data_IF_812249573876
#
_entry.id   IF_812249573876
#
_cell.length_a   1.000
_cell.length_b   1.000
_cell.length_c   1.000
_cell.angle_alpha   90.00
_cell.angle_beta   90.00
_cell.angle_gamma   90.00
#
_symmetry.space_group_name_H-M   'P 1'
#
loop_
_entity.id
_entity.type
_entity.pdbx_description
1 polymer ?
#
# COMPACT_ATOMS: atom_id res chain seq x y z
N UNK A 1 24.59 17.90 -49.93
CA UNK A 1 24.57 16.95 -50.91
C UNK A 1 24.07 15.67 -50.63
N UNK A 2 22.92 15.22 -51.20
CA UNK A 2 22.16 15.35 -52.76
C UNK A 2 21.98 14.01 -53.55
N UNK A 3 20.63 13.74 -53.69
CA UNK A 3 20.52 12.33 -54.24
C UNK A 3 20.40 11.46 -53.70
N UNK A 4 18.65 10.87 -53.49
CA UNK A 4 17.42 10.83 -54.78
C UNK A 4 18.12 10.18 -55.88
N UNK A 5 17.13 9.13 -55.30
CA UNK A 5 15.87 8.03 -56.62
C UNK A 5 15.10 6.77 -56.34
N UNK A 6 14.40 6.81 -55.33
CA UNK A 6 12.83 6.67 -56.63
C UNK A 6 12.71 5.70 -57.29
N UNK A 7 11.56 4.45 -56.62
CA UNK A 7 10.20 3.78 -57.56
C UNK A 7 10.97 2.25 -58.18
N UNK A 8 10.31 1.24 -58.06
CA UNK A 8 9.58 1.32 -58.82
C UNK A 8 8.60 -0.28 -57.93
N UNK A 9 7.32 0.10 -58.16
CA UNK A 9 6.09 -0.94 -57.67
C UNK A 9 6.20 -2.00 -58.83
N UNK A 10 6.12 -3.01 -58.60
CA UNK A 10 5.36 -3.94 -59.09
C UNK A 10 4.36 -4.63 -58.30
N UNK A 11 2.77 -4.42 -58.79
CA UNK A 11 1.83 -4.92 -58.07
C UNK A 11 1.23 -6.09 -59.32
N UNK A 12 1.41 -7.93 -58.22
CA UNK A 12 0.69 -8.81 -59.05
C UNK A 12 0.09 -9.63 -57.68
N UNK A 13 -1.59 -9.44 -58.40
CA UNK A 13 -2.21 -10.14 -57.21
C UNK A 13 -2.37 -11.20 -57.18
N UNK A 14 -2.74 -11.99 -56.04
CA UNK A 14 -3.92 -12.76 -56.04
C UNK A 14 -3.13 -14.67 -55.62
N UNK A 15 -3.71 -14.66 -53.96
CA UNK A 15 -3.28 -15.49 -53.07
C UNK A 15 -4.32 -15.36 -51.92
N UNK A 16 -5.43 -15.90 -51.67
CA UNK A 16 -5.50 -15.73 -50.58
C UNK A 16 -5.24 -17.19 -49.03
N UNK A 17 -5.23 -16.11 -48.31
CA UNK A 17 -4.28 -16.65 -46.92
C UNK A 17 -5.13 -15.75 -45.95
N UNK A 18 -6.01 -16.54 -45.04
CA UNK A 18 -6.79 -16.18 -43.99
C UNK A 18 -6.15 -15.80 -42.90
N UNK A 19 -5.39 -15.19 -42.74
CA UNK A 19 -4.66 -14.64 -41.32
C UNK A 19 -5.58 -13.46 -40.49
N UNK A 20 -5.87 -14.66 -39.88
CA UNK A 20 -7.08 -14.07 -38.96
C UNK A 20 -6.02 -13.39 -38.04
N UNK A 21 -6.17 -11.73 -37.38
CA UNK A 21 -5.93 -10.91 -36.77
C UNK A 21 -5.36 -11.63 -35.58
N UNK A 22 -4.51 -12.14 -35.29
CA UNK A 22 -3.76 -12.39 -33.43
C UNK A 22 -4.24 -10.96 -32.96
N UNK A 23 -5.43 -10.95 -32.59
CA UNK A 23 -5.72 -9.92 -31.62
C UNK A 23 -4.58 -10.15 -30.31
N UNK A 24 -4.15 -9.33 -30.00
CA UNK A 24 -2.72 -9.79 -28.77
C UNK A 24 -4.57 -9.46 -27.52
N UNK A 25 -5.19 -10.81 -26.96
CA UNK A 25 -5.20 -10.59 -25.98
C UNK A 25 -4.20 -10.15 -24.84
N UNK A 26 -4.31 -8.72 -24.44
CA UNK A 26 -3.62 -8.27 -23.33
C UNK A 26 -4.84 -8.57 -22.65
N UNK A 27 -4.15 -9.59 -21.50
CA UNK A 27 -4.92 -9.67 -20.39
C UNK A 27 -5.25 -8.43 -19.38
N UNK A 28 -6.64 -7.92 -20.09
CA UNK A 28 -7.15 -7.17 -18.54
C UNK A 28 -6.56 -7.10 -17.44
N UNK A 29 -5.62 -7.15 -16.89
CA UNK A 29 -4.95 -7.15 -15.62
C UNK A 29 -6.40 -6.90 -14.54
N UNK A 30 -6.60 -7.46 -14.38
CA UNK A 30 -8.48 -6.97 -13.34
C UNK A 30 -7.49 -6.27 -12.06
N UNK A 31 -8.25 -5.28 -11.80
CA UNK A 31 -7.54 -4.65 -10.12
C UNK A 31 -8.02 -5.98 -9.12
N UNK A 32 -6.91 -6.70 -8.05
CA UNK A 32 -7.37 -7.98 -7.39
C UNK A 32 -8.66 -7.77 -6.41
N UNK A 33 -9.21 -8.18 -6.48
CA UNK A 33 -10.38 -8.07 -5.60
C UNK A 33 -9.96 -7.18 -4.44
N UNK A 34 -9.40 -7.97 -3.59
CA UNK A 34 -8.44 -7.50 -2.37
C UNK A 34 -8.25 -5.13 -2.57
N UNK A 35 -8.16 -5.12 -3.72
CA UNK A 35 -7.70 -3.42 -3.50
C UNK A 35 -9.11 -2.87 -4.28
N UNK A 36 -10.13 -3.58 -4.13
CA UNK A 36 -11.55 -2.88 -4.79
C UNK A 36 -11.93 -1.70 -3.98
N UNK A 37 -11.41 -1.47 -3.02
CA UNK A 37 -11.62 -0.47 -1.92
C UNK A 37 -10.65 1.04 -2.33
N UNK A 38 -9.64 0.58 -2.98
CA UNK A 38 -8.80 1.57 -4.00
C UNK A 38 -9.33 2.15 -5.14
N UNK A 39 -10.05 1.16 -5.76
CA UNK A 39 -10.81 1.73 -7.29
C UNK A 39 -11.95 2.30 -6.94
N UNK A 40 -12.78 2.03 -5.99
CA UNK A 40 -13.63 3.11 -5.12
C UNK A 40 -13.07 4.20 -4.61
N UNK A 41 -12.23 4.41 -4.13
CA UNK A 41 -11.92 5.75 -3.67
C UNK A 41 -11.56 6.18 -5.04
N UNK A 42 -10.81 6.36 -5.75
CA UNK A 42 -10.51 6.94 -7.01
C UNK A 42 -11.69 7.42 -8.03
N UNK A 43 -12.47 6.38 -7.96
CA UNK A 43 -13.71 6.34 -9.19
C UNK A 43 -14.38 7.89 -8.18
N UNK A 44 -14.51 8.19 -6.97
CA UNK A 44 -14.97 9.25 -6.50
C UNK A 44 -13.59 9.89 -6.42
N UNK A 45 -13.05 10.49 -6.91
CA UNK A 45 -12.14 11.47 -6.89
C UNK A 45 -11.50 11.66 -5.84
N UNK A 46 -11.22 10.58 -4.66
CA UNK A 46 -10.21 10.84 -3.25
C UNK A 46 -9.08 9.89 -3.96
N UNK A 47 -7.73 10.40 -3.68
CA UNK A 47 -6.60 10.09 -4.06
C UNK A 47 -6.35 9.25 -2.59
N UNK A 48 -5.41 7.51 -2.71
CA UNK A 48 -5.32 6.62 -1.81
C UNK A 48 -3.94 5.94 -2.09
N UNK A 49 -3.59 5.65 -0.52
CA UNK A 49 -2.21 4.94 -1.20
C UNK A 49 -2.30 3.48 -0.01
N UNK A 50 -1.78 2.58 -0.87
CA UNK A 50 -2.20 0.93 0.24
C UNK A 50 -1.25 1.24 1.18
N UNK A 51 -0.55 0.93 2.33
CA UNK A 51 -0.26 0.74 3.41
C UNK A 51 -0.14 -0.46 3.94
N UNK A 52 0.73 -0.21 5.15
CA UNK A 52 1.40 -1.40 6.10
C UNK A 52 1.53 -2.67 5.48
N UNK A 53 1.00 -3.85 6.26
CA UNK A 53 1.27 -4.85 5.65
C UNK A 53 1.34 -5.06 4.03
N UNK A 54 -0.10 -4.84 3.56
CA UNK A 54 0.19 -4.70 2.28
C UNK A 54 1.43 -4.23 1.21
N UNK A 55 1.78 -2.83 2.09
CA UNK A 55 2.86 -2.05 1.57
C UNK A 55 3.86 -3.05 1.86
N UNK A 56 4.27 -3.67 2.60
CA UNK A 56 5.17 -4.42 2.98
C UNK A 56 5.53 -5.74 1.72
N UNK A 57 4.48 -6.23 2.09
CA UNK A 57 4.14 -7.41 0.55
C UNK A 57 4.48 -6.77 -0.67
N UNK A 58 4.22 -5.73 -1.20
CA UNK A 58 4.60 -5.15 -2.12
C UNK A 58 6.23 -5.02 -2.48
N UNK A 59 6.88 -4.75 -1.44
CA UNK A 59 8.17 -4.64 -1.51
C UNK A 59 9.15 -6.14 -1.04
N UNK A 60 8.26 -7.18 -1.32
CA UNK A 60 9.14 -8.85 -1.00
C UNK A 60 9.36 -8.81 0.77
N UNK A 61 8.74 -7.91 0.90
CA UNK A 61 8.57 -8.57 2.79
C UNK A 61 7.92 -9.74 3.04
N UNK A 62 8.34 -11.04 3.25
CA UNK A 62 7.71 -12.05 3.26
C UNK A 62 6.62 -11.78 4.85
N UNK A 63 5.88 -10.89 5.04
CA UNK A 63 4.37 -10.93 6.05
C UNK A 63 2.95 -11.56 5.19
N UNK A 64 2.22 -11.46 6.80
CA UNK A 64 1.11 -11.85 6.08
C UNK A 64 0.30 -11.13 5.94
N UNK A 65 -0.97 -10.52 5.27
CA UNK A 65 -1.92 -9.55 4.93
C UNK A 65 -2.97 -9.80 5.63
N UNK A 66 -3.18 -9.00 6.88
CA UNK A 66 -4.82 -9.15 7.06
C UNK A 66 -6.01 -8.04 6.60
N UNK A 67 -6.13 -7.25 7.23
CA UNK A 67 -6.83 -6.02 6.97
C UNK A 67 -6.12 -5.22 6.20
N UNK A 68 -7.04 -4.42 4.67
CA UNK A 68 -6.08 -3.67 4.30
C UNK A 68 -6.10 -2.29 4.83
N UNK A 69 -4.52 -1.02 4.67
CA UNK A 69 -4.85 -0.27 5.63
C UNK A 69 -4.38 0.77 4.33
N UNK A 70 -5.13 1.87 4.34
CA UNK A 70 -5.88 2.78 2.99
C UNK A 70 -5.10 3.82 3.92
N UNK A 71 -4.30 4.86 3.35
CA UNK A 71 -3.64 5.99 3.21
C UNK A 71 -4.64 7.02 2.58
N UNK A 72 -5.71 8.06 2.93
CA UNK A 72 -6.67 8.87 2.40
C UNK A 72 -6.36 10.47 3.10
N UNK A 73 -6.58 11.41 2.27
CA UNK A 73 -6.47 12.85 3.09
C UNK A 73 -7.94 13.27 3.46
N UNK A 74 -8.96 12.54 3.37
CA UNK A 74 -10.04 12.89 4.93
C UNK A 74 -10.73 11.52 4.73
N UNK A 75 -10.52 10.78 5.88
CA UNK A 75 -11.09 9.77 6.47
C UNK A 75 -12.52 9.56 6.27
N UNK A 76 -13.35 10.50 6.68
CA UNK A 76 -14.72 10.96 6.64
C UNK A 76 -15.39 10.96 5.08
N UNK A 77 -14.68 11.44 4.52
CA UNK A 77 -14.93 11.12 2.91
C UNK A 77 -14.69 10.03 2.32
N UNK A 78 -13.43 9.38 2.75
CA UNK A 78 -13.37 8.34 1.98
C UNK A 78 -14.20 7.40 2.69
N UNK A 79 -14.58 7.10 4.30
CA UNK A 79 -15.79 6.86 4.91
C UNK A 79 -16.97 6.79 3.91
N UNK A 80 -17.64 7.94 3.74
CA UNK A 80 -18.57 8.13 2.71
C UNK A 80 -18.66 7.26 1.63
N UNK A 81 -17.89 7.36 0.90
CA UNK A 81 -17.49 6.58 -0.34
C UNK A 81 -17.82 5.45 -0.30
N UNK A 82 -16.96 4.89 0.86
CA UNK A 82 -17.34 2.97 1.11
C UNK A 82 -18.47 2.45 1.23
N UNK A 83 -18.89 3.45 2.02
CA UNK A 83 -20.45 3.38 2.87
C UNK A 83 -21.43 3.17 1.36
N UNK A 84 -21.15 4.52 0.51
CA UNK A 84 -22.06 4.21 -0.75
C UNK A 84 -21.75 3.20 -1.51
N UNK A 85 -20.70 2.82 -1.43
CA UNK A 85 -20.41 1.38 -2.29
C UNK A 85 -20.45 -0.13 -1.85
N UNK A 86 -21.77 0.60 -0.38
CA UNK A 86 -21.66 -0.86 0.18
C UNK A 86 -21.07 -1.81 1.49
N UNK A 87 -20.12 -1.07 1.65
CA UNK A 87 -19.32 -1.24 2.96
C UNK A 87 -20.09 -0.45 4.36
N UNK A 88 -19.85 -1.42 4.98
CA UNK A 88 -20.61 -0.79 6.74
C UNK A 88 -19.55 -0.77 7.58
N UNK A 89 -19.79 -0.01 9.01
CA UNK A 89 -18.69 0.61 9.85
C UNK A 89 -18.39 -0.87 10.43
N UNK A 90 -16.96 -1.71 10.16
CA UNK A 90 -17.20 -2.81 11.76
C UNK A 90 -16.32 -2.40 12.81
N UNK A 91 -16.32 -3.72 13.27
CA UNK A 91 -15.60 -3.57 14.69
C UNK A 91 -13.86 -4.09 14.23
N UNK A 92 -13.06 -3.75 15.71
CA UNK A 92 -11.81 -4.22 15.70
C UNK A 92 -11.64 -5.67 15.97
N UNK A 93 -10.92 -6.37 15.74
CA UNK A 93 -10.39 -6.87 16.28
C UNK A 93 -9.47 -7.09 17.66
N UNK A 94 -9.61 -7.79 18.91
CA UNK A 94 -9.04 -7.43 20.14
C UNK A 94 -7.66 -7.08 19.49
N UNK A 95 -6.80 -7.88 18.89
CA UNK A 95 -5.51 -7.60 18.56
C UNK A 95 -5.12 -6.15 18.20
N UNK A 96 -6.31 -5.66 17.65
CA UNK A 96 -6.27 -4.13 16.63
C UNK A 96 -6.81 -3.18 17.62
N UNK A 97 -7.82 -3.48 18.68
CA UNK A 97 -8.76 -2.74 19.35
C UNK A 97 -7.69 -1.59 20.43
N UNK A 98 -6.55 -2.03 20.90
CA UNK A 98 -5.75 -0.95 21.50
C UNK A 98 -5.50 -0.20 21.06
N UNK A 99 -4.69 0.00 19.52
CA UNK A 99 -4.50 0.55 18.39
C UNK A 99 -5.52 1.73 18.05
N UNK A 100 -5.92 3.18 18.89
CA UNK A 100 -6.74 3.92 18.47
C UNK A 100 -6.74 4.27 16.99
N UNK A 101 -5.72 4.76 16.19
CA UNK A 101 -5.19 4.82 14.98
C UNK A 101 -5.86 4.32 14.08
N UNK A 102 -6.58 2.76 14.23
CA UNK A 102 -7.43 1.60 13.30
C UNK A 102 -8.78 1.73 13.45
N UNK A 103 -9.08 2.47 14.45
CA UNK A 103 -10.59 3.25 14.66
C UNK A 103 -11.44 2.81 13.33
N UNK A 104 -11.36 3.01 12.43
CA UNK A 104 -11.66 3.49 10.94
C UNK A 104 -11.82 2.27 10.24
N UNK A 105 -12.43 1.44 10.38
CA UNK A 105 -12.98 0.28 10.04
C UNK A 105 -13.91 0.02 9.07
N UNK A 106 -13.95 -0.28 7.79
CA UNK A 106 -14.80 -0.79 7.04
C UNK A 106 -14.93 -2.29 6.55
N UNK A 107 -15.65 -2.67 6.32
CA UNK A 107 -16.89 -4.44 5.84
C UNK A 107 -17.57 -4.16 4.46
N UNK A 108 -17.12 -4.96 3.66
CA UNK A 108 -18.27 -4.75 2.21
C UNK A 108 -19.18 -5.65 2.88
N UNK A 109 -20.62 -5.21 2.61
CA UNK A 109 -21.88 -6.05 3.21
C UNK A 109 -21.67 -7.45 1.97
N UNK A 110 -21.66 -8.75 2.61
CA UNK A 110 -22.28 -9.02 1.49
C UNK A 110 -23.48 -8.97 1.06
N UNK A 111 -23.55 -9.69 -0.28
CA UNK A 111 -24.56 -9.19 -1.17
C UNK A 111 -24.91 -10.71 -0.71
N UNK A 112 -26.14 -10.97 0.16
CA UNK A 112 -26.29 -12.33 0.09
C UNK A 112 -27.31 -12.95 -1.18
N UNK A 113 -26.35 -13.56 -2.51
CA UNK A 113 -26.71 -14.04 -3.78
C UNK A 113 -28.19 -14.48 -2.88
N UNK A 114 -29.29 -13.38 -3.77
CA UNK A 114 -31.11 -14.37 -3.73
C UNK A 114 -30.72 -15.69 -4.92
N UNK A 115 -29.86 -16.46 -4.42
CA UNK A 115 -29.93 -18.03 -4.74
C UNK A 115 -30.18 -19.16 -3.92
N UNK A 116 -30.99 -18.81 -2.90
CA UNK A 116 -31.45 -19.83 -2.17
C UNK A 116 -32.79 -20.49 -2.84
N UNK A 117 -32.40 -20.78 -4.40
CA UNK A 117 -33.03 -21.96 -5.00
C UNK A 117 -32.76 -22.91 -4.52
N UNK A 118 -33.89 -23.92 -3.35
CA UNK A 118 -33.23 -25.29 -3.71
C UNK A 118 -32.86 -26.22 -5.00
N UNK A 119 -31.87 -26.99 -5.22
CA UNK A 119 -31.97 -27.86 -5.89
C UNK A 119 -30.47 -28.38 -6.52
N UNK A 120 -29.94 -28.96 -6.06
CA UNK A 120 -29.11 -29.62 -7.49
C UNK A 120 -27.37 -29.23 -7.02
N UNK A 121 -26.55 -30.63 -6.72
CA UNK A 121 -25.39 -30.69 -6.64
C UNK A 121 -24.82 -30.22 -7.92
N UNK A 122 -23.44 -29.60 -7.69
CA UNK A 122 -22.45 -29.63 -8.36
C UNK A 122 -22.43 -27.79 -9.32
N UNK A 123 -21.82 -27.09 -8.76
CA UNK A 123 -20.90 -25.39 -9.51
C UNK A 123 -20.00 -25.55 -8.42
N UNK A 124 -18.90 -25.45 -9.72
CA UNK A 124 -17.44 -24.39 -8.97
C UNK A 124 -17.70 -23.29 -8.50
N UNK A 125 -17.07 -23.42 -6.85
CA UNK A 125 -17.59 -21.82 -6.53
C UNK A 125 -17.21 -20.92 -7.03
N UNK A 126 -17.97 -19.89 -7.82
CA UNK A 126 -17.11 -18.35 -7.93
C UNK A 126 -16.70 -17.81 -7.04
N UNK A 127 -15.54 -16.97 -7.85
CA UNK A 127 -14.35 -16.40 -6.38
C UNK A 127 -14.93 -15.68 -5.15
N UNK A 128 -14.87 -16.38 -3.91
CA UNK A 128 -15.40 -15.48 -2.85
C UNK A 128 -15.03 -14.31 -3.21
N UNK A 129 -16.16 -13.73 -3.35
CA UNK A 129 -15.62 -11.92 -2.88
C UNK A 129 -14.79 -11.56 -1.50
N UNK A 130 -13.78 -11.53 -1.90
CA UNK A 130 -12.65 -11.66 -0.96
C UNK A 130 -13.08 -10.69 0.18
N UNK A 131 -13.26 -10.51 1.25
CA UNK A 131 -13.56 -10.24 2.04
C UNK A 131 -12.71 -9.16 3.32
N UNK A 132 -12.32 -8.22 2.09
CA UNK A 132 -11.19 -7.10 2.78
C UNK A 132 -11.52 -6.31 3.41
N UNK A 133 -11.88 -6.49 4.91
CA UNK A 133 -11.95 -5.15 5.21
C UNK A 133 -10.84 -4.13 5.67
N UNK A 134 -11.47 -2.77 5.35
CA UNK A 134 -10.48 -1.65 4.91
C UNK A 134 -10.54 -0.79 6.42
N UNK A 135 -9.17 -0.55 6.72
CA UNK A 135 -9.00 0.43 7.87
C UNK A 135 -8.40 1.55 6.93
N UNK A 136 -9.24 3.34 7.13
CA UNK A 136 -8.90 4.16 6.42
C UNK A 136 -7.86 4.66 7.42
N UNK A 137 -6.50 5.29 7.14
CA UNK A 137 -5.95 6.03 7.94
C UNK A 137 -5.52 7.77 7.40
N UNK A 138 -5.47 8.52 8.24
CA UNK A 138 -4.99 10.44 7.62
C UNK A 138 -3.70 10.09 7.31
N UNK A 139 -3.63 10.28 5.99
CA UNK A 139 -2.37 10.40 5.49
C UNK A 139 -1.30 11.39 5.66
N UNK A 140 -2.04 11.87 6.66
CA UNK A 140 -1.21 13.71 6.77
C UNK A 140 -0.37 13.47 8.72
N UNK A 141 -1.38 12.39 8.88
CA UNK A 141 -0.98 11.96 10.63
C UNK A 141 0.68 10.21 10.03
N UNK A 142 0.56 10.00 8.72
CA UNK A 142 1.27 9.20 8.70
C UNK A 142 2.58 9.82 8.07
N UNK A 143 2.66 11.01 7.85
CA UNK A 143 3.53 11.54 6.92
C UNK A 143 3.99 11.34 5.82
N UNK A 144 3.28 10.79 5.01
CA UNK A 144 2.82 10.42 3.75
C UNK A 144 2.04 11.05 2.92
N UNK A 145 2.89 11.66 1.06
CA UNK A 145 2.30 12.46 0.35
C UNK A 145 1.44 11.48 -0.30
N UNK A 146 0.20 11.53 -0.82
CA UNK A 146 -0.75 10.74 -1.72
C UNK A 146 -0.39 10.81 -2.82
N UNK A 147 -0.42 9.93 -3.97
CA UNK A 147 -0.12 10.51 -5.40
C UNK A 147 -1.36 11.39 -5.65
N UNK A 148 -0.68 12.13 -6.77
CA UNK A 148 -2.46 13.25 -7.40
C UNK A 148 -3.56 12.35 -7.77
N UNK A 149 -3.03 11.57 -9.25
CA UNK A 149 -3.28 10.78 -10.12
C UNK A 149 -2.71 9.08 -10.41
N UNK A 150 -3.16 8.30 -9.50
CA UNK A 150 -2.30 7.00 -10.10
C UNK A 150 -2.88 6.91 -11.29
N UNK A 151 -2.26 6.49 -12.56
CA UNK A 151 -2.02 5.81 -13.63
C UNK A 151 -2.23 4.33 -13.92
N UNK A 152 -1.58 3.59 -12.84
CA UNK A 152 -1.43 2.05 -12.16
C UNK A 152 -1.85 1.72 -11.11
N UNK A 153 -1.67 0.79 -10.92
CA UNK A 153 -2.18 -0.11 -9.38
C UNK A 153 -0.59 -0.10 -8.39
N UNK A 154 0.26 0.23 -9.36
CA UNK A 154 1.87 0.38 -8.88
C UNK A 154 1.45 1.55 -8.30
N UNK A 155 0.79 2.71 -8.63
CA UNK A 155 1.37 4.26 -7.92
C UNK A 155 0.48 3.94 -6.97
N UNK A 156 -0.62 3.07 -6.46
CA UNK A 156 -1.18 2.79 -5.40
C UNK A 156 -0.21 3.00 -3.78
N UNK A 157 0.80 2.09 -4.10
CA UNK A 157 2.12 1.84 -2.95
C UNK A 157 3.45 2.76 -2.90
N UNK A 158 3.12 3.43 -2.07
CA UNK A 158 4.40 3.74 -1.49
C UNK A 158 6.37 3.02 -2.41
N UNK A 159 6.72 3.95 -1.91
CA UNK A 159 8.04 3.20 -3.20
C UNK A 159 8.95 3.30 -1.64
N UNK A 160 9.71 2.42 -1.60
CA UNK A 160 10.27 1.83 -0.50
C UNK A 160 11.19 2.87 0.54
N UNK A 161 12.01 3.80 -0.09
CA UNK A 161 11.95 5.27 0.64
C UNK A 161 11.00 5.72 0.78
N UNK A 162 10.41 6.01 0.66
CA UNK A 162 8.76 6.82 0.92
C UNK A 162 8.40 5.61 2.37
N UNK A 163 8.38 4.31 2.41
CA UNK A 163 7.38 3.69 3.18
C UNK A 163 8.56 3.89 4.31
N UNK A 164 9.32 3.75 4.29
CA UNK A 164 10.55 3.67 5.07
C UNK A 164 10.58 4.64 5.93
N UNK A 165 10.64 6.10 5.20
CA UNK A 165 10.62 7.47 5.78
C UNK A 165 9.35 7.82 6.45
N UNK A 166 8.08 7.47 6.53
CA UNK A 166 7.01 7.68 6.60
C UNK A 166 7.05 6.51 8.18
N UNK A 167 6.95 5.37 7.68
CA UNK A 167 7.31 4.65 9.25
C UNK A 167 8.10 5.16 10.42
N UNK A 168 9.36 5.89 9.84
CA UNK A 168 10.86 6.28 11.00
C UNK A 168 9.79 7.27 11.28
N UNK A 169 9.22 8.34 10.61
CA UNK A 169 8.97 9.71 10.87
C UNK A 169 7.75 9.46 11.81
N UNK A 170 6.49 8.26 11.80
CA UNK A 170 5.35 8.10 12.44
C UNK A 170 5.46 7.82 13.73
N UNK A 171 7.09 6.13 13.19
CA UNK A 171 7.52 5.62 15.17
C UNK A 171 7.94 7.03 16.22
N UNK A 172 8.69 7.72 15.58
CA UNK A 172 8.98 8.97 15.96
C UNK A 172 7.77 9.99 16.86
N UNK A 173 7.17 10.24 16.39
CA UNK A 173 6.11 11.23 16.36
C UNK A 173 4.73 10.41 17.98
N UNK A 174 5.04 9.23 18.28
CA UNK A 174 4.29 8.59 19.06
C UNK A 174 4.24 8.90 20.34
N UNK A 175 3.57 9.05 21.00
CA UNK A 175 3.37 9.58 22.11
C UNK A 175 3.55 8.00 23.30
N UNK A 176 4.24 8.29 24.69
CA UNK A 176 4.45 6.87 25.88
C UNK A 176 3.47 6.32 25.68
N UNK A 177 1.78 6.43 25.61
CA UNK A 177 0.94 5.75 25.92
C UNK A 177 0.63 4.93 24.26
N UNK A 178 1.30 5.39 23.53
CA UNK A 178 1.15 4.35 21.78
C UNK A 178 1.83 3.11 21.46
N UNK A 179 1.89 2.49 22.89
CA UNK A 179 2.93 1.22 23.21
C UNK A 179 2.43 0.38 22.23
N UNK A 180 1.02 -0.45 21.67
CA UNK A 180 0.73 -1.49 20.72
C UNK A 180 1.02 -1.02 19.14
N UNK A 181 0.87 0.62 18.88
CA UNK A 181 1.14 0.74 17.71
C UNK A 181 2.84 1.04 17.87
N UNK A 182 3.20 1.42 18.48
CA UNK A 182 4.94 1.64 18.48
C UNK A 182 5.33 0.04 18.33
N UNK A 183 5.03 -0.47 18.98
CA UNK A 183 5.26 -2.36 18.82
C UNK A 183 5.22 -2.49 17.41
N UNK A 184 4.04 -2.16 16.79
CA UNK A 184 3.72 -2.58 15.41
C UNK A 184 4.35 -2.14 14.60
N UNK A 185 5.05 -0.86 14.86
CA UNK A 185 5.87 -0.04 13.37
C UNK A 185 7.25 -0.49 13.93
N UNK A 186 7.57 -0.56 15.53
CA UNK A 186 9.19 -1.43 15.21
C UNK A 186 8.98 -2.68 14.70
N UNK A 187 7.84 -3.53 14.80
CA UNK A 187 8.48 -4.95 13.87
C UNK A 187 8.47 -4.65 12.21
N UNK A 188 7.47 -3.83 11.99
CA UNK A 188 7.14 -3.48 10.48
C UNK A 188 8.73 -2.91 10.15
N UNK A 189 9.72 -1.79 11.03
CA UNK A 189 10.80 -1.70 10.14
C UNK A 189 11.71 -2.59 10.85
N UNK A 190 11.86 -3.26 11.65
CA UNK A 190 12.72 -4.71 11.73
C UNK A 190 12.87 -5.63 10.91
N UNK A 191 10.78 -6.23 9.64
CA UNK A 191 10.81 -6.69 9.24
C UNK A 191 11.50 -5.98 7.39
N UNK A 192 11.68 -4.64 7.82
CA UNK A 192 12.54 -4.46 6.30
C UNK A 192 13.71 -4.41 6.38
N UNK A 193 14.54 -3.92 7.09
CA UNK A 193 15.79 -4.06 7.59
C UNK A 193 16.21 -6.09 7.66
N UNK A 194 15.67 -6.88 8.00
CA UNK A 194 15.87 -8.13 7.96
C UNK A 194 16.00 -8.31 6.10
N UNK A 195 14.94 -8.69 5.90
CA UNK A 195 14.54 -9.05 4.90
C UNK A 195 14.71 -8.37 3.21
N UNK A 196 14.67 -6.78 3.38
CA UNK A 196 15.41 -6.07 2.77
C UNK A 196 16.65 -5.90 1.94
N UNK A 197 17.52 -6.46 1.62
CA UNK A 197 18.91 -6.37 0.76
C UNK A 197 19.17 -4.87 0.58
N UNK A 198 17.86 -4.53 -0.31
CA UNK A 198 17.84 -3.50 -0.95
C UNK A 198 17.84 -2.08 -0.11
N UNK A 199 17.63 -1.96 1.23
CA UNK A 199 17.95 -1.12 2.26
C UNK A 199 19.53 -0.92 2.64
N UNK A 200 20.44 -1.92 2.41
CA UNK A 200 21.62 -2.30 2.49
C UNK A 200 22.54 -1.84 1.62
N UNK A 201 21.55 -1.67 0.59
CA UNK A 201 22.77 -1.12 -0.65
C UNK A 201 23.30 0.02 -0.55
N UNK A 202 24.87 0.45 -1.19
CA UNK A 202 25.29 1.52 -0.78
C UNK A 202 24.56 2.89 -1.32
N UNK A 203 24.42 3.81 -1.13
CA UNK A 203 23.53 5.03 -1.09
C UNK A 203 22.38 5.17 -1.07
N UNK A 204 21.55 3.77 -1.18
CA UNK A 204 19.90 4.16 -0.54
C UNK A 204 19.66 4.93 0.90
N UNK A 205 20.50 5.25 1.59
CA UNK A 205 20.89 6.47 2.36
C UNK A 205 20.30 7.26 2.04
N UNK A 206 21.09 7.78 0.73
CA UNK A 206 20.80 9.50 -0.13
C UNK A 206 19.17 9.61 -0.14
N UNK A 207 18.45 8.27 -0.52
CA UNK A 207 17.21 8.76 -0.71
C UNK A 207 16.35 8.94 0.37
N UNK A 208 16.69 8.96 2.00
CA UNK A 208 16.27 8.90 2.84
C UNK A 208 16.58 10.81 3.53
N UNK A 209 15.57 11.11 4.20
CA UNK A 209 15.80 12.17 4.14
C UNK A 209 17.24 12.40 5.02
N UNK A 210 18.11 13.70 5.36
CA UNK A 210 19.38 13.66 5.96
C UNK A 210 19.10 12.93 7.72
N UNK A 211 18.14 13.59 8.32
CA UNK A 211 17.64 13.38 9.88
C UNK A 211 17.58 12.14 10.29
N UNK A 212 17.27 10.87 8.61
CA UNK A 212 16.97 9.58 9.35
C UNK A 212 18.06 8.88 9.06
N UNK A 213 18.90 9.20 8.32
CA UNK A 213 20.04 8.77 8.33
C UNK A 213 21.32 7.83 9.36
N UNK A 214 21.27 8.54 10.52
CA UNK A 214 21.34 7.77 11.83
C UNK A 214 20.74 7.08 11.72
N UNK A 215 19.26 6.75 12.07
CA UNK A 215 18.41 6.06 12.03
C UNK A 215 18.68 4.88 11.61
N UNK A 216 18.57 5.16 9.84
CA UNK A 216 19.05 4.18 9.16
C UNK A 216 20.18 3.28 9.49
N UNK A 217 21.65 4.29 9.46
CA UNK A 217 22.95 3.43 9.81
C UNK A 217 22.77 2.68 11.31
N UNK A 218 22.21 3.61 12.12
CA UNK A 218 22.34 2.02 13.44
C UNK A 218 21.44 0.92 12.78
N UNK A 219 20.07 1.09 12.50
CA UNK A 219 19.52 -0.30 12.13
C UNK A 219 20.22 -1.38 11.12
N UNK A 220 21.26 -0.99 10.09
CA UNK A 220 22.11 -1.74 9.17
C UNK A 220 23.14 -2.35 10.09
N UNK A 221 23.36 -2.08 10.98
CA UNK A 221 24.86 -2.32 12.34
C UNK A 221 23.84 -2.91 13.62
N UNK A 222 22.46 -2.95 13.25
CA UNK A 222 21.52 -4.31 13.99
C UNK A 222 21.45 -3.51 15.68
N UNK A 223 22.21 -1.64 15.88
CA UNK A 223 22.26 -1.36 16.87
C UNK A 223 20.43 -0.56 17.12
N UNK A 224 20.32 -1.04 18.89
CA UNK A 224 18.96 -1.12 19.14
C UNK A 224 17.97 -1.56 18.90
N UNK A 225 18.02 -2.51 17.66
CA UNK A 225 16.99 -2.91 16.77
C UNK A 225 16.14 -4.31 17.90
N UNK A 226 16.79 -5.00 18.76
CA UNK A 226 15.77 -5.37 19.52
C UNK A 226 15.14 -4.54 20.78
N UNK A 227 14.90 -3.43 20.77
CA UNK A 227 14.64 -2.37 21.40
C UNK A 227 13.92 -1.19 21.21
N UNK A 228 13.58 -1.60 20.03
CA UNK A 228 12.12 -0.67 18.90
C UNK A 228 11.04 -0.55 19.63
N UNK A 229 10.44 -1.49 20.04
CA UNK A 229 9.41 -1.47 20.62
C UNK A 229 9.22 -0.63 21.96
N UNK A 230 10.14 0.26 22.36
CA UNK A 230 10.18 0.38 24.08
C UNK A 230 10.27 1.77 23.39
N UNK A 231 9.79 2.78 24.55
CA UNK A 231 9.67 4.06 24.52
C UNK A 231 10.86 5.10 24.67
N UNK A 232 11.79 3.87 25.80
CA UNK A 232 13.34 4.46 25.54
C UNK A 232 14.11 4.73 24.47
N UNK A 233 13.77 3.35 23.60
CA UNK A 233 14.30 3.60 22.24
C UNK A 233 14.07 4.54 21.43
N UNK A 234 12.96 5.05 21.46
CA UNK A 234 12.36 5.88 20.82
C UNK A 234 13.22 7.44 21.33
N UNK A 235 12.90 7.80 22.69
CA UNK A 235 13.51 9.16 23.09
C UNK A 235 15.11 9.33 22.78
N UNK A 236 15.83 7.77 22.98
CA UNK A 236 17.26 7.70 22.04
C UNK A 236 17.38 8.60 20.96
N UNK A 237 16.55 7.75 19.58
CA UNK A 237 16.13 8.48 18.46
C UNK A 237 15.64 9.73 18.86
N UNK A 238 14.74 10.43 19.30
CA UNK A 238 14.09 11.67 19.59
C UNK A 238 15.24 12.46 19.73
N UNK A 239 15.75 12.23 20.65
CA UNK A 239 17.05 13.46 21.09
C UNK A 239 18.34 13.43 20.54
N UNK A 240 18.65 12.72 19.51
CA UNK A 240 19.86 12.90 18.37
C UNK A 240 19.45 13.17 17.17
N UNK A 241 17.91 12.70 16.86
CA UNK A 241 17.62 13.47 15.66
C UNK A 241 16.42 14.23 15.60
N UNK A 242 15.85 14.62 16.69
CA UNK A 242 14.99 15.91 17.00
C UNK A 242 15.58 17.55 17.30
N UNK A 243 16.72 17.56 17.28
CA UNK A 243 17.34 18.93 17.07
C UNK A 243 16.85 19.60 15.70
N UNK A 244 15.85 18.98 14.45
CA UNK A 244 15.89 19.83 13.22
C UNK A 244 14.54 19.54 12.56
N UNK A 245 13.44 18.74 13.60
CA UNK A 245 11.98 18.53 13.18
C UNK A 245 10.76 19.71 13.87
N UNK A 246 10.56 20.54 13.66
CA UNK A 246 9.46 21.22 14.28
C UNK A 246 8.34 20.11 14.48
N UNK A 247 7.60 19.59 15.36
CA UNK A 247 6.44 18.85 15.97
C UNK A 247 5.43 19.88 15.37
N UNK A 248 4.98 19.38 14.36
CA UNK A 248 3.68 20.35 13.74
C UNK A 248 2.35 19.93 14.63
N UNK A 249 2.28 21.69 15.53
CA UNK A 249 1.66 21.46 16.66
C UNK A 249 0.03 21.78 16.02
#
# INVERSE_FOLDING_TARGET
MGNCLSRRKAVTEDGRDDGQELSSFEPELGIPPRFSACSILYRAGIPASVWLEDALAYHDVPTLVFDLFLLVPDVDAAARALVSAGYQRGELSLALSPIRQFDNLYIPLRTESQHATTDAESAPQSPEIDETRVILLPAKEWFHELPAAPEDMVDWFPTLPQLLTALIAKWLSLEEGDRDLRLRIAVFLGYIYEYLDTVKVPRFEQQLPQQFRTFHSDQVQGINAADLGTFRCQEYYMRHIGQHYPVVA
#
